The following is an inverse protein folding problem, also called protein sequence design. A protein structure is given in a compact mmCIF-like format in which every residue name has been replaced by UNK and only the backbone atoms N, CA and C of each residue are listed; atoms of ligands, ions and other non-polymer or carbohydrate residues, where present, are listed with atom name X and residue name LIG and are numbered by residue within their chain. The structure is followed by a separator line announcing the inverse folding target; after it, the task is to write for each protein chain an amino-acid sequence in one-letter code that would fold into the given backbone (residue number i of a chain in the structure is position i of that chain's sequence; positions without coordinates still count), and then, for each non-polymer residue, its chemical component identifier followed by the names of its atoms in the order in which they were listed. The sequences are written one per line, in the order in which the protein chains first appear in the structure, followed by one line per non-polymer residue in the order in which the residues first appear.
data_IF_346678421344
#
_entry.id   IF_346678421344
#
_cell.length_a   1.000
_cell.length_b   1.000
_cell.length_c   1.000
_cell.angle_alpha   90.00
_cell.angle_beta   90.00
_cell.angle_gamma   90.00
#
_symmetry.space_group_name_H-M   'P 1'
#
loop_
_entity.id
_entity.type
_entity.pdbx_description
1 polymer ?
#
# COMPACT_ATOMS: atom_id res chain seq x y z
N UNK A 1 -5.13 -3.77 -16.87
CA UNK A 1 -6.08 -3.72 -15.14
C UNK A 1 -5.67 -1.80 -15.01
N UNK A 2 -6.26 -1.42 -13.86
CA UNK A 2 -6.02 0.02 -13.45
C UNK A 2 -4.98 -0.63 -12.29
N UNK A 3 -4.05 0.66 -12.55
CA UNK A 3 -2.70 0.61 -11.41
C UNK A 3 -3.66 0.45 -9.91
N UNK A 4 -3.19 -0.45 -9.62
CA UNK A 4 -3.65 -0.88 -7.69
C UNK A 4 -2.18 -0.18 -6.70
N UNK A 5 -2.78 0.16 -6.36
CA UNK A 5 -1.57 0.87 -5.50
C UNK A 5 -2.20 0.40 -3.91
N UNK A 6 -0.99 -0.75 -3.15
CA UNK A 6 -1.31 -1.03 -1.67
C UNK A 6 -0.75 -0.14 -1.25
N UNK A 7 -1.89 0.12 0.04
CA UNK A 7 -0.86 0.73 1.35
C UNK A 7 -0.34 -0.04 2.06
N UNK A 8 0.21 0.46 3.73
CA UNK A 8 0.99 -0.22 4.06
C UNK A 8 0.31 -1.71 4.76
N UNK A 9 -0.79 -1.58 5.42
CA UNK A 9 -1.90 -2.23 5.75
C UNK A 9 -2.35 -3.85 4.68
N UNK A 10 -2.59 -2.97 3.55
CA UNK A 10 -2.81 -4.29 2.52
C UNK A 10 -1.47 -5.07 2.48
N UNK A 11 -0.37 -4.69 2.06
CA UNK A 11 0.73 -5.93 2.76
C UNK A 11 1.17 -6.41 3.37
N UNK A 12 1.34 -5.35 4.56
CA UNK A 12 1.55 -6.04 5.87
C UNK A 12 0.13 -7.47 6.43
N UNK A 13 -1.00 -7.26 5.82
CA UNK A 13 -1.73 -8.24 5.96
C UNK A 13 -1.60 -9.45 4.90
N UNK A 14 -1.36 -8.85 3.61
CA UNK A 14 -0.96 -10.23 2.98
C UNK A 14 0.39 -11.46 3.58
N UNK A 15 1.45 -10.46 4.44
CA UNK A 15 2.90 -11.12 4.57
C UNK A 15 2.44 -11.67 6.07
N UNK A 16 1.53 -11.26 6.83
CA UNK A 16 1.28 -11.89 8.55
C UNK A 16 0.15 -12.97 8.34
N UNK A 17 -0.72 -13.20 7.00
CA UNK A 17 -2.10 -13.71 6.70
C UNK A 17 -3.17 -13.15 7.31
N UNK A 18 -3.12 -11.71 7.76
CA UNK A 18 -4.19 -11.22 7.79
C UNK A 18 -5.38 -10.63 7.40
N UNK A 19 -6.38 -10.46 7.99
CA UNK A 19 -8.11 -10.33 6.93
C UNK A 19 -7.66 -9.41 5.53
N UNK A 20 -8.25 -10.39 4.72
CA UNK A 20 -7.99 -9.65 3.25
C UNK A 20 -6.68 -10.15 2.50
N UNK A 21 -5.97 -10.90 3.35
CA UNK A 21 -4.84 -11.20 2.47
C UNK A 21 -4.94 -12.32 1.19
N UNK A 22 -6.11 -13.07 1.11
CA UNK A 22 -6.69 -13.79 -0.22
C UNK A 22 -6.93 -12.45 -1.17
N UNK A 23 -7.70 -11.48 -0.91
CA UNK A 23 -7.89 -10.26 -1.99
C UNK A 23 -6.23 -9.85 -2.37
N UNK A 24 -5.86 -9.40 -1.46
CA UNK A 24 -4.25 -8.98 -1.77
C UNK A 24 -3.31 -10.16 -2.99
N UNK A 25 -3.52 -11.56 -2.40
CA UNK A 25 -2.84 -12.31 -3.46
C UNK A 25 -3.79 -12.85 -4.43
N UNK A 26 -4.85 -12.41 -4.53
CA UNK A 26 -5.48 -12.12 -6.08
C UNK A 26 -4.94 -11.65 -6.60
N UNK A 27 -4.54 -10.28 -6.02
CA UNK A 27 -4.14 -9.13 -6.99
C UNK A 27 -2.72 -9.52 -7.55
N UNK A 28 -1.81 -9.97 -6.56
CA UNK A 28 -0.74 -10.31 -7.16
C UNK A 28 -0.81 -11.44 -8.10
N UNK A 29 -1.78 -12.66 -8.17
CA UNK A 29 -1.77 -13.78 -9.07
C UNK A 29 -2.08 -13.05 -10.59
N UNK A 30 -3.08 -12.00 -10.40
CA UNK A 30 -3.51 -11.25 -11.83
C UNK A 30 -2.31 -10.32 -12.59
N UNK A 31 -1.90 -9.75 -11.21
CA UNK A 31 -0.79 -8.61 -11.89
C UNK A 31 0.39 -9.97 -12.79
N UNK A 32 0.92 -10.52 -11.73
CA UNK A 32 1.82 -11.94 -12.42
C UNK A 32 1.17 -12.23 -13.83
N UNK A 33 -0.09 -13.10 -14.11
CA UNK A 33 -0.42 -13.29 -14.95
C UNK A 33 -0.56 -12.38 -16.04
N UNK A 34 -0.65 -11.39 -15.82
CA UNK A 34 -0.60 -10.00 -17.37
C UNK A 34 0.87 -9.50 -17.35
N UNK A 35 1.50 -9.39 -16.67
CA UNK A 35 2.85 -9.29 -17.22
C UNK A 35 3.12 -7.89 -16.46
N UNK A 36 1.84 -7.73 -15.25
CA UNK A 36 1.72 -6.29 -14.86
C UNK A 36 2.35 -6.19 -13.27
N UNK A 37 2.34 -4.88 -12.58
CA UNK A 37 3.16 -4.93 -11.40
C UNK A 37 2.06 -4.40 -11.06
N UNK A 38 2.07 -4.71 -9.18
CA UNK A 38 1.16 -3.75 -8.59
C UNK A 38 2.11 -2.81 -7.48
N UNK A 39 1.38 -1.50 -7.20
CA UNK A 39 2.34 -0.47 -6.85
C UNK A 39 2.17 -0.03 -5.46
N UNK A 40 3.31 0.44 -4.48
CA UNK A 40 3.82 0.67 -3.18
C UNK A 40 4.36 1.78 -3.08
N UNK A 41 4.30 2.82 -2.34
CA UNK A 41 5.17 4.22 -2.09
C UNK A 41 6.54 3.59 -1.14
N UNK A 42 7.54 3.91 -1.46
CA UNK A 42 8.90 3.74 -0.32
C UNK A 42 8.56 3.68 1.43
N UNK A 43 7.41 4.90 1.07
CA UNK A 43 7.37 5.20 2.66
C UNK A 43 6.38 3.96 3.43
N UNK A 44 4.97 3.46 2.57
CA UNK A 44 4.59 2.72 3.11
C UNK A 44 5.21 1.10 3.30
N UNK A 45 5.94 0.96 2.38
CA UNK A 45 6.97 0.21 2.53
C UNK A 45 8.18 -0.19 3.59
N UNK A 46 8.63 1.41 4.19
CA UNK A 46 8.95 1.60 5.18
C UNK A 46 7.96 1.31 6.43
N UNK A 47 6.72 1.70 6.53
CA UNK A 47 5.89 1.14 7.74
C UNK A 47 5.44 -0.02 7.83
N UNK A 48 5.49 -0.94 6.75
CA UNK A 48 5.66 -2.42 7.20
C UNK A 48 6.80 -2.56 7.41
N UNK A 49 7.76 -2.19 6.98
CA UNK A 49 9.22 -2.91 7.52
C UNK A 49 9.07 -2.46 9.19
N UNK A 50 8.98 -1.61 9.87
CA UNK A 50 9.08 -1.12 11.25
C UNK A 50 7.85 -1.83 11.96
N UNK A 51 6.60 -2.16 11.32
CA UNK A 51 5.54 -2.98 11.94
C UNK A 51 5.66 -4.26 12.45
N UNK A 52 6.33 -5.28 11.67
CA UNK A 52 6.69 -6.19 11.20
C UNK A 52 8.29 -6.30 12.43
N UNK A 53 9.27 -5.53 11.99
CA UNK A 53 10.09 -5.53 13.18
C UNK A 53 10.02 -5.34 14.83
N UNK A 54 8.67 -4.57 14.97
CA UNK A 54 8.65 -4.11 16.19
C UNK A 54 8.09 -5.28 17.19
N UNK A 55 7.63 -6.76 16.18
CA UNK A 55 6.78 -8.00 16.65
C UNK A 55 8.04 -8.81 16.88
N UNK A 56 8.65 -9.01 15.84
CA UNK A 56 9.35 -10.22 15.47
C UNK A 56 10.90 -9.89 14.98
N UNK A 57 11.69 -8.90 15.36
CA UNK A 57 13.32 -7.91 15.27
C UNK A 57 13.46 -8.03 14.10
N UNK A 58 14.67 -7.48 13.63
CA UNK A 58 15.19 -6.99 12.20
C UNK A 58 15.64 -8.62 11.79
N UNK A 59 16.20 -9.27 11.67
CA UNK A 59 16.34 -10.27 11.48
C UNK A 59 15.31 -11.07 10.91
N UNK A 60 14.85 -11.36 11.17
CA UNK A 60 13.16 -12.38 10.67
C UNK A 60 12.60 -11.28 9.64
N UNK A 61 12.66 -9.66 10.03
CA UNK A 61 11.98 -8.76 9.03
C UNK A 61 12.64 -8.84 7.89
N UNK A 62 13.85 -8.53 7.86
CA UNK A 62 14.67 -8.69 6.89
C UNK A 62 14.68 -10.20 5.87
N UNK A 63 14.36 -11.18 6.29
CA UNK A 63 13.68 -12.10 5.75
C UNK A 63 12.77 -12.22 5.09
N UNK A 64 11.41 -11.47 6.11
CA UNK A 64 10.45 -11.34 4.79
C UNK A 64 10.27 -10.57 4.15
N UNK A 65 10.86 -9.12 4.32
CA UNK A 65 10.72 -8.20 3.18
C UNK A 65 11.62 -9.25 1.74
N UNK A 66 12.46 -9.14 2.34
CA UNK A 66 13.51 -9.83 0.84
C UNK A 66 12.79 -10.84 0.29
N UNK A 67 11.62 -11.79 0.65
CA UNK A 67 10.36 -12.75 -0.05
C UNK A 67 10.16 -11.43 -0.59
N UNK A 68 9.16 -10.78 -0.09
CA UNK A 68 8.36 -9.63 -0.49
C UNK A 68 8.70 -9.03 -2.11
N UNK A 69 10.04 -8.99 -1.77
CA UNK A 69 10.45 -7.73 -3.04
C UNK A 69 11.01 -9.37 -4.56
N UNK A 70 10.48 -10.12 -3.94
CA UNK A 70 9.88 -11.14 -5.33
C UNK A 70 8.53 -11.01 -6.10
N UNK A 71 7.91 -10.44 -5.30
CA UNK A 71 6.46 -10.04 -5.65
C UNK A 71 6.40 -9.42 -6.71
N UNK A 72 5.54 -9.35 -7.78
CA UNK A 72 5.09 -8.25 -9.20
C UNK A 72 4.72 -7.32 -8.12
N UNK A 73 5.86 -6.78 -7.41
CA UNK A 73 5.40 -5.10 -6.53
C UNK A 73 6.71 -4.08 -7.22
N UNK A 74 5.90 -3.09 -7.36
CA UNK A 74 6.74 -1.96 -7.82
C UNK A 74 7.10 -1.00 -6.65
N UNK A 75 8.26 -0.67 -6.00
CA UNK A 75 8.27 0.30 -5.08
C UNK A 75 8.39 1.33 -5.72
N UNK A 76 7.79 2.70 -5.57
CA UNK A 76 7.22 3.93 -6.15
C UNK A 76 8.52 4.92 -5.46
N UNK A 77 9.60 5.61 -5.45
CA UNK A 77 10.47 6.23 -4.90
C UNK A 77 9.81 7.81 -4.54
N UNK A 78 9.96 8.34 -3.57
CA UNK A 78 9.19 8.85 -2.66
C UNK A 78 9.95 10.60 -3.44
N UNK A 79 10.26 11.30 -4.64
CA UNK A 79 10.72 12.03 -5.24
C UNK A 79 10.39 13.25 -5.02
N UNK A 80 10.63 14.19 -5.32
CA UNK A 80 10.31 15.76 -5.22
C UNK A 80 8.54 16.17 -5.54
N UNK A 81 8.53 15.34 -6.61
CA UNK A 81 7.05 15.27 -7.13
C UNK A 81 6.02 14.51 -6.54
N UNK A 82 6.51 13.35 -6.39
CA UNK A 82 5.25 12.52 -5.23
C UNK A 82 5.08 12.87 -3.94
N UNK A 83 6.07 13.95 -3.30
CA UNK A 83 6.20 14.15 -2.12
C UNK A 83 5.41 15.40 -1.90
N UNK A 84 5.48 16.60 -3.28
CA UNK A 84 4.42 17.35 -3.09
C UNK A 84 3.35 17.20 -3.19
N UNK A 85 3.05 16.30 -3.83
CA UNK A 85 1.51 16.05 -4.26
C UNK A 85 0.99 15.02 -3.37
N UNK A 86 1.84 14.33 -2.43
CA UNK A 86 1.23 13.80 -1.06
C UNK A 86 1.02 14.70 0.06
N UNK A 87 1.89 16.32 -0.24
CA UNK A 87 1.99 17.25 0.63
C UNK A 87 0.68 17.93 0.59
N UNK A 88 0.47 18.51 -1.18
CA UNK A 88 -0.81 18.57 -0.95
C UNK A 88 -2.41 18.30 -0.42
N UNK A 89 -2.02 17.33 -0.68
CA UNK A 89 -3.07 15.98 -0.19
C UNK A 89 -3.63 16.34 0.88
N UNK A 90 -2.39 15.98 2.06
CA UNK A 90 -2.13 16.39 3.59
C UNK A 90 -3.08 17.66 4.07
N UNK A 91 -2.27 18.86 3.19
CA UNK A 91 -3.17 20.60 3.68
C UNK A 91 -4.96 20.23 2.87
N UNK A 92 -5.34 19.82 1.65
CA UNK A 92 -6.24 19.73 1.57
C UNK A 92 -7.34 18.83 2.33
N UNK A 93 -6.64 17.79 2.82
CA UNK A 93 -7.65 16.71 2.74
C UNK A 93 -7.60 15.99 4.68
N UNK A 94 -6.58 16.45 4.80
CA UNK A 94 -6.15 15.71 6.24
C UNK A 94 -5.84 13.93 6.94
N UNK A 95 -5.18 13.74 5.41
CA UNK A 95 -5.24 12.30 5.74
C UNK A 95 -3.88 12.02 6.16
N UNK A 96 -3.56 10.77 7.44
CA UNK A 96 -1.76 10.73 8.12
C UNK A 96 -1.49 11.04 6.39
N UNK A 97 0.17 11.12 6.68
CA UNK A 97 0.95 11.32 5.80
C UNK A 97 1.37 10.32 4.99
N UNK A 98 1.35 9.50 5.45
CA UNK A 98 1.99 8.36 4.54
C UNK A 98 0.65 7.59 3.56
N UNK A 99 -0.46 8.41 4.05
CA UNK A 99 -1.66 7.57 3.50
C UNK A 99 -1.46 8.42 2.21
N UNK A 100 -1.03 9.71 2.53
CA UNK A 100 -1.34 10.87 0.73
C UNK A 100 -0.16 10.31 -0.27
N UNK A 101 0.87 9.28 0.76
CA UNK A 101 1.58 8.84 -0.63
C UNK A 101 0.87 7.77 -1.63
N UNK A 102 0.03 7.37 -1.00
CA UNK A 102 0.31 5.84 -1.81
C UNK A 102 -1.29 6.53 -2.46
N UNK A 103 -2.29 7.65 -1.96
CA UNK A 103 -3.30 8.51 -2.87
C UNK A 103 -2.46 8.96 -3.91
N UNK A 104 -1.75 9.69 -3.57
CA UNK A 104 -1.05 10.26 -4.62
C UNK A 104 -0.31 9.28 -5.82
N UNK A 105 0.01 8.61 -6.19
CA UNK A 105 0.82 7.29 -6.60
C UNK A 105 -0.66 6.87 -6.96
N UNK A 106 -1.55 6.48 -6.78
CA UNK A 106 -2.71 6.19 -7.67
C UNK A 106 -3.25 7.51 -8.44
N UNK A 107 -3.41 8.42 -7.95
CA UNK A 107 -3.73 9.37 -9.40
C UNK A 107 -5.67 9.23 -9.25
N UNK A 108 -5.77 9.98 -10.00
CA UNK A 108 -7.19 9.79 -10.89
C UNK A 108 -7.57 8.29 -11.06
N UNK A 109 -6.23 7.27 -11.83
CA UNK A 109 -6.48 6.26 -12.93
C UNK A 109 -6.17 5.31 -11.79
N UNK A 110 -5.61 5.04 -10.58
CA UNK A 110 -5.44 4.11 -9.91
C UNK A 110 -6.54 3.86 -9.08
N UNK A 111 -6.12 2.71 -8.50
CA UNK A 111 -7.03 2.23 -7.09
C UNK A 111 -5.97 1.66 -5.42
N UNK A 112 -6.26 2.39 -4.79
CA UNK A 112 -5.94 2.18 -3.78
C UNK A 112 -6.34 1.13 -2.65
N UNK A 113 -5.58 0.03 -2.33
CA UNK A 113 -5.99 -1.12 -1.82
C UNK A 113 -5.36 -1.29 -0.54
N UNK A 114 -6.80 -0.94 0.31
CA UNK A 114 -6.40 -0.47 1.91
C UNK A 114 -7.83 -1.28 2.60
N UNK A 115 -6.92 -1.26 4.27
CA UNK A 115 -8.41 -1.46 4.69
C UNK A 115 -8.55 -0.56 5.54
N UNK A 116 -8.38 0.31 5.37
CA UNK A 116 -8.50 1.62 5.92
C UNK A 116 -8.91 3.05 5.07
N UNK A 117 -10.74 2.26 4.30
CA UNK A 117 -10.95 3.23 3.08
C UNK A 117 -11.76 4.63 3.96
N UNK A 118 -12.10 4.71 5.39
CA UNK A 118 -12.06 5.70 5.78
C UNK A 118 -11.91 6.90 5.41
N UNK A 119 -10.39 6.72 5.74
CA UNK A 119 -9.50 8.34 5.49
C UNK A 119 -9.30 8.44 4.18
N UNK A 120 -8.95 7.35 3.58
CA UNK A 120 -8.92 7.93 1.85
C UNK A 120 -10.16 8.29 1.44
N UNK A 121 -11.24 7.98 1.48
CA UNK A 121 -12.80 8.54 1.48
C UNK A 121 -12.49 10.04 1.34
N UNK A 122 -12.01 10.55 2.16
CA UNK A 122 -11.88 11.81 2.58
C UNK A 122 -10.96 12.53 1.30
N UNK A 123 -10.29 11.93 0.06
CA UNK A 123 -10.07 12.59 -1.13
C UNK A 123 -11.14 12.56 -2.08
N UNK A 124 -11.41 13.63 -2.71
CA UNK A 124 -12.84 13.62 -3.43
C UNK A 124 -12.57 12.50 -4.89
N UNK A 125 -12.87 11.88 -5.81
CA UNK A 125 -12.53 11.23 -6.73
C UNK A 125 -11.48 9.70 -6.73
N UNK A 126 -11.18 9.55 -5.52
CA UNK A 126 -9.96 8.34 -5.62
C UNK A 126 -10.42 7.38 -5.66
N UNK A 127 -10.02 6.46 -6.16
CA UNK A 127 -10.36 4.87 -6.37
C UNK A 127 -10.19 3.73 -5.09
N UNK A 128 -11.19 3.47 -4.62
CA UNK A 128 -10.51 2.43 -3.39
C UNK A 128 -11.02 0.64 -3.46
N UNK A 129 -9.79 0.03 -3.24
CA UNK A 129 -10.69 -1.41 -3.09
C UNK A 129 -10.14 -1.97 -1.65
N UNK A 130 -11.56 -1.75 -1.18
CA UNK A 130 -11.84 -1.66 0.95
C UNK A 130 -11.42 -2.96 0.59
N UNK A 131 -10.01 -3.90 2.25
CA UNK A 131 -10.19 -4.80 2.54
C UNK A 131 -11.01 -4.80 3.69
N UNK A 132 -11.30 -6.21 4.29
CA UNK A 132 -11.92 -6.04 5.24
C UNK A 132 -11.39 -5.41 6.75
N UNK A 133 -12.35 -4.96 7.14
CA UNK A 133 -11.52 -3.94 8.58
C UNK A 133 -10.94 -5.13 9.52
N UNK A 134 -10.12 -4.59 10.19
CA UNK A 134 -9.86 -5.38 11.52
C UNK A 134 -10.88 -5.36 12.64
N UNK A 135 -11.38 -6.39 12.83
CA UNK A 135 -12.09 -6.95 14.36
C UNK A 135 -11.66 -7.49 15.65
N UNK A 136 -11.26 -6.70 16.75
CA UNK A 136 -11.02 -6.98 17.81
C UNK A 136 -11.58 -8.50 18.34
#
# INVERSE_FOLDING_TARGET
MKPHVLDANALYRFLTGGPGSDVVGRLFLEARDAEEWLHMSVINWGEVYYSIARKRGFDETDKVMSRARLLPLAIVTADELVTTRAARLKASHGLPYADCFAAAIAGEDGVVVTSDAKDFRKVPGLHILALPEHRP
#
